data_IF_734189877628
#
_entry.id   IF_734189877628
#
_cell.length_a   1.000
_cell.length_b   1.000
_cell.length_c   1.000
_cell.angle_alpha   90.00
_cell.angle_beta   90.00
_cell.angle_gamma   90.00
#
_symmetry.space_group_name_H-M   'P 1'
#
loop_
_entity.id
_entity.type
_entity.pdbx_description
1 polymer ?
#
# COMPACT_ATOMS: atom_id res chain seq x y z
N UNK A 1 -62.33 35.08 -27.26
CA UNK A 1 -60.99 34.20 -28.05
C UNK A 1 -59.86 34.47 -26.48
N UNK A 2 -60.61 33.44 -25.23
CA UNK A 2 -60.05 33.48 -24.56
C UNK A 2 -58.40 32.68 -23.86
N UNK A 3 -57.64 33.34 -23.49
CA UNK A 3 -56.20 33.03 -24.14
C UNK A 3 -55.88 32.04 -22.23
N UNK A 4 -56.00 31.09 -21.92
CA UNK A 4 -55.97 30.12 -20.84
C UNK A 4 -54.28 29.99 -20.17
N UNK A 5 -53.82 30.69 -19.18
CA UNK A 5 -52.38 30.80 -19.02
C UNK A 5 -52.42 29.78 -17.78
N UNK A 6 -52.03 28.54 -18.37
CA UNK A 6 -51.34 27.23 -17.13
C UNK A 6 -50.30 28.00 -16.48
N UNK A 7 -50.87 28.34 -15.39
CA UNK A 7 -49.91 28.45 -14.39
C UNK A 7 -49.02 26.74 -13.94
N UNK A 8 -47.51 26.99 -14.01
CA UNK A 8 -46.98 25.63 -13.89
C UNK A 8 -46.61 25.90 -12.14
N UNK A 9 -46.91 25.55 -11.39
CA UNK A 9 -46.74 25.07 -9.98
C UNK A 9 -45.45 24.69 -9.82
N UNK A 10 -44.15 25.54 -8.71
CA UNK A 10 -42.98 24.98 -8.78
C UNK A 10 -42.88 23.72 -8.35
N UNK A 11 -42.48 22.41 -8.49
CA UNK A 11 -41.74 21.60 -7.82
C UNK A 11 -41.32 21.62 -6.94
N UNK A 12 -41.11 21.17 -5.55
CA UNK A 12 -40.64 21.51 -4.72
C UNK A 12 -39.51 20.48 -4.66
N UNK A 13 -37.95 21.68 -4.88
CA UNK A 13 -36.58 20.88 -4.58
C UNK A 13 -36.67 19.66 -3.65
N UNK A 14 -36.35 18.66 -4.42
CA UNK A 14 -35.51 17.65 -3.31
C UNK A 14 -34.56 17.66 -2.97
N UNK A 15 -34.77 17.76 -1.78
CA UNK A 15 -33.11 17.97 -0.24
C UNK A 15 -32.44 17.16 -0.59
N UNK A 16 -31.63 16.94 -1.68
CA UNK A 16 -30.31 15.51 -1.40
C UNK A 16 -30.11 15.82 -0.27
N UNK A 17 -30.66 15.24 0.92
CA UNK A 17 -29.89 15.38 2.57
C UNK A 17 -28.81 13.70 2.18
N UNK A 18 -27.91 14.29 2.06
CA UNK A 18 -26.28 13.98 2.06
C UNK A 18 -26.26 13.51 3.52
N UNK A 19 -26.38 12.15 3.35
CA UNK A 19 -25.88 11.34 4.82
C UNK A 19 -24.90 11.35 5.22
N UNK A 20 -24.20 12.19 5.50
CA UNK A 20 -22.81 12.39 6.34
C UNK A 20 -22.77 10.98 7.01
N UNK A 21 -22.63 10.41 7.01
CA UNK A 21 -22.70 8.80 7.37
C UNK A 21 -21.24 9.27 8.43
N UNK A 22 -21.32 9.34 9.61
CA UNK A 22 -20.65 9.66 10.60
C UNK A 22 -20.13 8.82 10.43
N UNK A 23 -18.30 8.78 10.33
CA UNK A 23 -17.10 7.97 11.10
C UNK A 23 -17.34 7.55 12.17
N UNK A 24 -18.32 6.92 12.62
CA UNK A 24 -18.51 6.45 14.28
C UNK A 24 -18.70 5.10 13.82
N UNK A 25 -18.21 4.55 13.06
CA UNK A 25 -16.49 3.21 14.04
C UNK A 25 -15.32 3.68 14.03
N UNK A 26 -15.78 3.66 15.51
CA UNK A 26 -14.25 3.77 15.98
C UNK A 26 -12.99 3.56 15.27
N UNK A 27 -12.71 4.83 14.40
CA UNK A 27 -11.67 4.63 14.10
C UNK A 27 -10.39 4.64 15.19
N UNK A 28 -9.92 3.21 15.02
CA UNK A 28 -9.04 2.79 15.97
C UNK A 28 -7.85 3.33 15.55
N UNK A 29 -7.38 4.05 16.26
CA UNK A 29 -5.60 4.59 16.12
C UNK A 29 -5.20 3.25 15.83
N UNK A 30 -4.32 3.64 14.38
CA UNK A 30 -2.78 2.21 14.74
C UNK A 30 -2.33 2.54 16.12
N UNK A 31 -2.21 1.35 16.69
CA UNK A 31 -1.57 0.90 17.98
C UNK A 31 -0.72 0.33 17.42
N UNK A 32 -0.77 -0.64 16.67
CA UNK A 32 0.38 -1.48 16.01
C UNK A 32 0.56 -1.53 14.83
N UNK A 33 1.73 -1.64 14.14
CA UNK A 33 1.99 -2.01 12.69
C UNK A 33 2.93 -3.32 12.50
N UNK A 34 2.26 -4.59 12.14
CA UNK A 34 3.78 -5.05 11.33
C UNK A 34 4.17 -4.85 10.39
N UNK A 35 5.77 -5.14 10.29
CA UNK A 35 6.62 -4.80 8.81
C UNK A 35 7.18 -6.12 8.50
N UNK A 36 6.62 -6.16 7.33
CA UNK A 36 7.15 -7.90 6.84
C UNK A 36 8.03 -7.46 5.88
N UNK A 37 9.32 -7.37 5.55
CA UNK A 37 10.17 -6.98 4.60
C UNK A 37 10.84 -8.09 3.61
N UNK A 38 10.84 -8.25 2.40
CA UNK A 38 10.86 -9.20 1.13
C UNK A 38 12.11 -8.72 0.99
N UNK A 39 12.90 -7.37 0.42
CA UNK A 39 13.79 -6.76 0.02
C UNK A 39 13.25 -6.06 -1.01
N UNK A 40 14.10 -5.73 -1.92
CA UNK A 40 13.47 -4.82 -3.54
C UNK A 40 13.98 -4.11 -3.45
N UNK A 41 14.01 -2.84 -4.09
CA UNK A 41 14.70 -1.68 -4.85
C UNK A 41 15.02 -0.84 -3.21
N UNK A 42 13.86 -0.97 -2.82
CA UNK A 42 14.03 0.04 -1.22
C UNK A 42 15.27 -0.21 0.12
N UNK A 43 15.43 -1.67 -0.15
CA UNK A 43 16.33 -1.98 0.32
C UNK A 43 18.33 -2.21 -0.74
N UNK A 44 18.23 -1.70 -1.49
CA UNK A 44 19.30 -1.70 -2.39
C UNK A 44 20.14 -0.76 -1.83
N UNK A 45 21.24 -0.83 -1.67
CA UNK A 45 22.42 -0.38 -2.10
C UNK A 45 23.40 -0.46 -2.49
N UNK A 46 24.57 0.33 -2.97
CA UNK A 46 25.71 0.35 -3.86
C UNK A 46 27.00 -0.27 -2.98
N UNK A 47 27.68 -1.24 -3.82
CA UNK A 47 28.89 -1.94 -3.43
C UNK A 47 29.70 -1.26 -4.30
N UNK A 48 30.96 -0.41 -4.28
CA UNK A 48 31.71 0.39 -4.95
C UNK A 48 32.73 -0.83 -5.67
N UNK A 49 33.23 -2.25 -4.87
CA UNK A 49 33.96 -3.26 -5.06
C UNK A 49 33.36 -4.05 -6.69
N UNK A 50 32.08 -3.85 -6.56
CA UNK A 50 31.51 -4.67 -7.63
C UNK A 50 31.24 -4.31 -8.66
N UNK A 51 30.79 -2.55 -8.49
CA UNK A 51 29.59 -1.40 -9.14
C UNK A 51 28.87 -2.26 -9.51
N UNK A 52 28.18 -2.98 -8.57
CA UNK A 52 27.20 -3.22 -8.61
C UNK A 52 25.56 -3.33 -7.36
N UNK A 53 24.60 -3.27 -7.54
CA UNK A 53 23.29 -3.15 -6.49
C UNK A 53 22.95 -4.68 -5.74
N UNK A 54 23.49 -4.52 -4.46
CA UNK A 54 22.76 -5.54 -3.82
C UNK A 54 21.97 -5.15 -2.68
N UNK A 55 20.94 -5.71 -2.45
CA UNK A 55 19.55 -5.91 -1.35
C UNK A 55 20.25 -5.39 0.63
N UNK A 56 20.31 -4.87 0.82
CA UNK A 56 20.60 -4.10 2.31
C UNK A 56 19.55 -5.04 3.28
N UNK A 57 20.26 -4.21 4.50
CA UNK A 57 18.89 -4.57 5.77
C UNK A 57 17.96 -3.73 5.06
N UNK A 58 16.78 -4.11 6.02
CA UNK A 58 15.51 -3.54 5.93
C UNK A 58 15.53 -1.81 6.23
N UNK A 59 15.84 -0.78 5.34
CA UNK A 59 15.73 0.39 5.75
C UNK A 59 14.79 1.30 6.62
N UNK A 60 13.25 0.26 6.17
CA UNK A 60 12.20 1.44 6.86
C UNK A 60 12.10 1.51 8.56
N UNK A 61 12.34 0.22 8.83
CA UNK A 61 12.56 0.32 10.71
C UNK A 61 12.76 1.52 11.26
N UNK A 62 14.16 1.89 10.50
CA UNK A 62 15.15 3.09 10.69
C UNK A 62 14.27 4.43 10.38
N UNK A 63 13.40 4.40 9.15
CA UNK A 63 13.03 5.33 8.22
C UNK A 63 11.99 5.65 9.34
N UNK A 64 11.36 4.93 10.07
CA UNK A 64 9.95 5.22 10.98
C UNK A 64 10.23 5.49 12.52
N UNK A 65 11.98 5.05 12.87
CA UNK A 65 12.44 5.80 14.24
C UNK A 65 12.81 7.12 13.87
N UNK A 66 13.61 7.22 12.76
CA UNK A 66 14.24 8.41 12.35
C UNK A 66 13.28 9.81 12.29
N UNK A 67 11.60 9.21 11.77
CA UNK A 67 10.60 10.28 11.81
C UNK A 67 9.51 10.29 13.35
N UNK A 68 9.55 9.43 13.91
CA UNK A 68 9.24 9.77 15.03
C UNK A 68 7.74 9.13 15.31
N UNK A 69 7.36 8.08 14.30
CA UNK A 69 6.13 7.82 14.17
C UNK A 69 5.80 7.46 15.77
N UNK A 70 4.01 7.59 15.84
CA UNK A 70 3.35 7.83 17.00
C UNK A 70 2.66 6.31 17.27
N UNK A 71 2.76 5.16 16.92
CA UNK A 71 2.78 4.27 16.79
C UNK A 71 3.87 2.94 16.96
N UNK A 72 3.50 1.99 17.57
CA UNK A 72 4.44 0.83 17.95
C UNK A 72 4.55 -0.06 16.21
N UNK A 73 6.29 -0.33 16.14
CA UNK A 73 5.91 -1.82 15.34
C UNK A 73 6.92 -2.67 15.46
N UNK A 74 6.63 -3.37 14.76
CA UNK A 74 7.75 -4.67 14.74
C UNK A 74 8.28 -4.48 12.97
N UNK A 75 9.36 -5.49 13.12
CA UNK A 75 9.97 -5.37 11.69
C UNK A 75 10.49 -7.20 11.56
N UNK A 76 9.79 -7.39 10.70
CA UNK A 76 9.76 -9.17 9.93
C UNK A 76 10.95 -8.54 9.10
N UNK A 77 12.00 -8.90 9.19
CA UNK A 77 13.09 -9.68 8.38
C UNK A 77 12.99 -10.78 7.61
N UNK A 78 12.30 -11.20 6.37
CA UNK A 78 11.49 -12.39 6.04
C UNK A 78 12.49 -12.84 4.94
N UNK A 79 13.06 -11.96 4.09
CA UNK A 79 14.01 -12.27 3.08
C UNK A 79 14.46 -11.39 2.39
N UNK A 80 15.28 -11.49 1.75
CA UNK A 80 16.49 -10.26 0.82
C UNK A 80 16.58 -10.54 -0.49
N UNK A 81 15.45 -10.47 -1.33
CA UNK A 81 15.46 -10.67 -2.51
C UNK A 81 15.20 -9.95 -3.64
N UNK A 82 15.06 -9.80 -4.49
CA UNK A 82 14.59 -9.47 -6.04
C UNK A 82 13.38 -9.59 -6.21
N UNK A 83 12.32 -8.40 -6.73
CA UNK A 83 11.03 -9.37 -7.15
C UNK A 83 11.04 -10.31 -8.04
N UNK A 84 11.57 -9.69 -9.24
CA UNK A 84 12.02 -10.89 -10.26
C UNK A 84 12.56 -12.12 -10.43
N UNK A 85 13.36 -12.66 -8.53
CA UNK A 85 13.67 -13.17 -8.53
C UNK A 85 12.25 -14.72 -7.42
N UNK A 86 11.83 -14.00 -7.13
CA UNK A 86 10.55 -14.30 -6.66
C UNK A 86 9.64 -15.33 -6.96
N UNK A 87 9.77 -16.91 -6.06
CA UNK A 87 9.11 -17.55 -6.54
C UNK A 87 7.58 -18.29 -5.97
N UNK A 88 6.59 -18.63 -6.16
CA UNK A 88 5.61 -19.10 -5.32
C UNK A 88 5.54 -19.39 -4.38
N UNK A 89 6.68 -20.16 -3.24
CA UNK A 89 7.08 -20.63 -2.89
C UNK A 89 7.14 -19.53 -1.60
N UNK A 90 8.22 -18.40 -2.24
CA UNK A 90 8.58 -17.12 -1.16
C UNK A 90 7.28 -16.35 -0.84
N UNK A 91 6.19 -16.31 -2.06
CA UNK A 91 4.81 -15.85 -2.31
C UNK A 91 4.12 -16.46 -1.03
N UNK A 92 4.10 -17.95 -1.09
CA UNK A 92 3.24 -18.94 0.43
C UNK A 92 4.00 -18.38 1.45
N UNK A 93 5.29 -18.51 1.93
CA UNK A 93 6.07 -18.09 2.99
C UNK A 93 5.86 -16.28 3.25
N UNK A 94 5.38 -15.64 2.67
CA UNK A 94 4.94 -14.12 2.87
C UNK A 94 3.87 -14.23 3.34
N UNK A 95 3.21 -15.52 2.77
CA UNK A 95 1.29 -15.30 3.13
C UNK A 95 1.18 -15.95 4.88
N UNK A 96 1.51 -16.82 4.99
CA UNK A 96 1.94 -17.51 6.24
C UNK A 96 2.34 -17.03 7.25
N UNK A 97 3.37 -16.02 6.94
CA UNK A 97 3.91 -15.23 8.02
C UNK A 97 3.19 -14.25 8.34
N UNK A 98 2.41 -13.72 7.35
CA UNK A 98 1.44 -12.41 7.56
C UNK A 98 0.07 -13.21 8.46
N UNK A 99 -0.35 -14.29 8.11
CA UNK A 99 -1.53 -14.98 8.51
C UNK A 99 -1.21 -15.32 10.06
N UNK A 100 0.17 -15.98 10.44
CA UNK A 100 0.38 -15.81 11.70
C UNK A 100 0.59 -14.34 12.82
N UNK A 101 0.53 -13.30 12.07
CA UNK A 101 0.95 -12.30 13.09
C UNK A 101 -0.08 -11.93 14.04
N UNK A 102 -0.34 -11.35 14.82
CA UNK A 102 -1.22 -11.43 15.77
C UNK A 102 -2.02 -9.92 15.58
N UNK A 103 -1.61 -9.23 14.64
CA UNK A 103 -1.79 -7.51 14.47
C UNK A 103 -2.61 -7.67 13.01
N UNK A 104 -3.64 -6.81 13.41
CA UNK A 104 -4.85 -6.48 12.20
C UNK A 104 -3.44 -5.72 11.03
N UNK A 105 -2.92 -4.78 11.38
CA UNK A 105 -2.40 -3.60 10.35
C UNK A 105 -1.30 -4.36 10.11
N UNK A 106 -0.63 -4.67 8.60
CA UNK A 106 0.36 -4.76 8.05
C UNK A 106 1.06 -4.44 6.66
N UNK A 107 2.40 -3.92 6.99
CA UNK A 107 2.86 -3.46 5.75
C UNK A 107 4.00 -4.17 5.04
N UNK A 108 3.62 -4.21 4.20
CA UNK A 108 5.12 -5.19 3.38
C UNK A 108 5.79 -4.40 2.26
N UNK A 109 6.99 -4.25 2.90
CA UNK A 109 7.95 -3.76 1.52
C UNK A 109 8.76 -5.03 0.75
N UNK A 110 8.00 -4.48 -0.96
CA UNK A 110 8.67 -5.37 -1.74
C UNK A 110 8.99 -4.94 -2.86
N UNK A 111 9.96 -5.66 -3.84
CA UNK A 111 10.19 -5.02 -5.23
C UNK A 111 8.92 -4.97 -6.23
N UNK A 112 8.89 -3.67 -6.72
CA UNK A 112 8.03 -2.84 -7.75
C UNK A 112 7.19 -4.16 -8.52
N UNK A 113 8.30 -4.98 -9.01
CA UNK A 113 8.38 -5.58 -10.08
C UNK A 113 7.18 -6.69 -10.52
N UNK A 114 7.32 -7.43 -9.67
CA UNK A 114 5.94 -8.98 -9.07
C UNK A 114 5.48 -8.79 -7.75
N UNK A 115 5.29 -6.92 -7.45
CA UNK A 115 4.70 -6.65 -6.41
C UNK A 115 3.05 -7.13 -6.63
N UNK A 116 2.28 -6.93 -7.66
CA UNK A 116 0.73 -7.76 -7.93
C UNK A 116 0.81 -9.35 -8.00
N UNK A 117 1.92 -9.66 -8.11
CA UNK A 117 1.91 -10.89 -7.74
C UNK A 117 1.52 -11.76 -6.64
N UNK A 118 2.30 -10.97 -5.42
CA UNK A 118 2.31 -11.05 -4.41
C UNK A 118 0.79 -10.52 -3.84
N UNK A 119 0.66 -9.53 -4.17
CA UNK A 119 -0.55 -9.25 -3.66
C UNK A 119 -2.01 -10.32 -3.69
N UNK A 120 -2.03 -10.50 -4.86
CA UNK A 120 -2.85 -11.68 -5.29
C UNK A 120 -3.09 -12.87 -4.18
N UNK A 121 -1.92 -13.32 -4.32
CA UNK A 121 -1.82 -14.04 -3.55
C UNK A 121 -2.11 -14.33 -1.91
N UNK A 122 -2.04 -12.82 -1.35
CA UNK A 122 -2.27 -12.75 -0.15
C UNK A 122 -4.05 -12.24 0.49
N UNK A 123 -4.74 -12.16 -1.47
CA UNK A 123 -6.50 -12.02 -1.33
C UNK A 123 -6.58 -13.14 0.31
N UNK A 124 -7.98 -12.62 0.47
CA UNK A 124 -8.84 -13.12 1.23
C UNK A 124 -7.99 -13.73 2.55
N UNK A 125 -7.55 -13.62 3.38
CA UNK A 125 -6.79 -13.02 4.30
C UNK A 125 -7.52 -12.28 5.19
N UNK A 126 -8.40 -13.14 6.17
CA UNK A 126 -9.32 -12.69 7.03
C UNK A 126 -8.91 -11.70 7.99
N UNK A 127 -9.08 -10.45 8.82
CA UNK A 127 -8.86 -9.33 9.56
C UNK A 127 -7.90 -9.00 9.51
N UNK A 128 -7.56 -8.72 8.09
CA UNK A 128 -6.31 -8.12 8.18
C UNK A 128 -6.45 -7.15 7.17
N UNK A 129 -5.61 -5.75 7.04
CA UNK A 129 -5.27 -4.88 6.63
C UNK A 129 -3.90 -5.01 5.82
N UNK A 130 -3.96 -5.33 4.70
CA UNK A 130 -2.17 -5.72 3.88
C UNK A 130 -2.13 -4.57 3.04
N UNK A 131 -1.26 -3.71 3.62
CA UNK A 131 -0.55 -2.54 2.65
C UNK A 131 0.66 -2.84 1.71
N UNK A 132 0.82 -3.60 0.39
CA UNK A 132 2.28 -3.93 -0.14
C UNK A 132 2.85 -2.16 -0.80
N UNK A 133 3.79 -2.20 -0.67
CA UNK A 133 4.79 -0.42 -0.83
C UNK A 133 6.24 -0.82 -1.01
N UNK A 134 7.19 -0.04 -1.67
CA UNK A 134 8.16 -0.13 -1.88
C UNK A 134 8.68 1.25 -2.64
N UNK A 135 9.83 1.30 -3.24
CA UNK A 135 10.56 2.39 -4.09
C UNK A 135 11.22 2.23 -5.24
N UNK A 136 11.03 2.98 -5.80
CA UNK A 136 11.85 3.27 -7.35
C UNK A 136 13.06 3.59 -7.72
N UNK A 137 13.36 4.19 -6.42
CA UNK A 137 14.85 4.66 -6.12
C UNK A 137 15.72 4.18 -4.25
N UNK A 138 16.44 3.54 -4.12
CA UNK A 138 17.34 3.17 -3.47
C UNK A 138 16.63 4.03 -1.78
N UNK A 139 16.25 3.82 -0.88
CA UNK A 139 15.80 4.59 0.17
C UNK A 139 17.14 4.95 0.87
N UNK A 140 18.49 5.00 0.70
CA UNK A 140 19.25 5.63 1.46
C UNK A 140 19.52 6.60 0.11
N UNK A 141 19.09 6.70 -1.33
CA UNK A 141 19.46 7.79 -2.16
C UNK A 141 18.97 8.91 -1.80
N UNK A 142 19.45 10.00 -2.13
CA UNK A 142 18.75 11.33 -2.06
C UNK A 142 17.41 11.96 -2.81
N UNK A 143 16.80 11.98 -2.77
CA UNK A 143 15.35 12.01 -3.57
C UNK A 143 14.52 10.96 -3.68
N UNK A 144 15.10 10.04 -2.91
CA UNK A 144 14.10 8.21 -2.81
C UNK A 144 12.60 8.77 -2.34
N UNK A 145 11.97 8.21 -3.56
CA UNK A 145 10.49 8.10 -3.39
C UNK A 145 10.07 7.26 -2.07
N UNK A 146 11.68 6.20 -1.51
CA UNK A 146 10.91 5.62 -0.52
C UNK A 146 10.28 6.34 0.94
N UNK A 147 10.10 7.42 1.31
CA UNK A 147 9.44 7.99 2.92
C UNK A 147 7.97 8.53 2.43
N UNK A 148 8.14 8.85 1.46
CA UNK A 148 6.80 9.25 0.55
C UNK A 148 5.44 7.79 0.34
N UNK A 149 6.16 6.53 -0.18
CA UNK A 149 5.50 5.66 -0.04
C UNK A 149 5.22 5.05 1.33
N UNK A 150 6.36 5.15 2.01
CA UNK A 150 6.31 4.43 3.54
C UNK A 150 4.74 5.16 3.98
N UNK A 151 4.94 6.77 4.44
CA UNK A 151 3.69 7.39 4.60
C UNK A 151 2.49 7.29 3.74
N UNK A 152 2.55 7.42 2.62
CA UNK A 152 0.77 7.14 1.65
C UNK A 152 0.30 5.04 2.17
N UNK A 153 1.24 4.37 2.56
CA UNK A 153 1.29 3.40 3.14
C UNK A 153 0.61 2.81 4.65
N UNK A 154 1.40 3.26 4.99
CA UNK A 154 0.71 3.64 6.94
C UNK A 154 -0.19 4.34 6.97
N UNK A 155 -0.60 5.49 6.52
CA UNK A 155 -1.89 6.14 6.02
C UNK A 155 -3.12 5.60 5.47
N UNK A 156 -3.01 5.05 4.07
CA UNK A 156 -3.87 3.53 4.21
C UNK A 156 -3.91 2.46 4.83
N UNK A 157 -3.26 2.14 5.79
CA UNK A 157 -3.38 1.12 6.60
C UNK A 157 -4.43 1.23 7.77
N UNK A 158 -4.06 2.40 8.16
CA UNK A 158 -4.72 3.12 8.89
C UNK A 158 -6.50 3.41 8.63
N UNK A 159 -6.09 4.01 7.25
CA UNK A 159 -7.77 4.20 6.81
C UNK A 159 -8.35 3.38 6.13
N UNK A 160 -8.00 2.16 5.54
CA UNK A 160 -9.07 1.17 4.69
C UNK A 160 -9.66 -0.01 5.91
N UNK A 161 -10.69 -0.51 5.02
CA UNK A 161 -11.56 -1.40 5.63
C UNK A 161 -10.19 -2.96 5.02
N UNK A 162 -10.21 -4.22 5.64
CA UNK A 162 -9.97 -5.31 5.63
C UNK A 162 -9.80 -5.68 4.25
N UNK A 163 -8.51 -5.89 3.80
CA UNK A 163 -8.18 -6.52 2.48
C UNK A 163 -6.70 -6.29 2.27
N UNK A 164 -6.21 -5.99 0.64
CA UNK A 164 -5.10 -5.65 0.29
C UNK A 164 -5.07 -5.20 -0.53
N UNK A 165 -3.96 -4.04 -0.06
CA UNK A 165 -3.98 -2.72 -1.14
C UNK A 165 -2.57 -2.52 -1.39
N UNK A 166 -2.10 -1.76 -2.26
CA UNK A 166 -0.99 -1.34 -2.78
C UNK A 166 -0.96 0.42 -2.55
N UNK A 167 0.31 0.82 -1.76
CA UNK A 167 0.49 1.99 -1.82
C UNK A 167 1.84 2.69 -2.89
N UNK A 168 1.49 3.35 -4.11
CA UNK A 168 2.91 3.54 -4.75
C UNK A 168 2.88 4.94 -5.77
N UNK A 169 3.39 5.75 -4.81
CA UNK A 169 3.64 6.84 -6.56
C UNK A 169 2.05 7.86 -5.85
N UNK A 170 2.22 7.94 -4.63
CA UNK A 170 1.27 9.12 -3.73
C UNK A 170 -0.97 7.92 -3.94
N UNK A 171 -0.46 6.63 -4.62
CA UNK A 171 -2.24 6.30 -5.48
C UNK A 171 -2.29 5.33 -4.18
N UNK A 172 -3.56 4.76 -4.04
CA UNK A 172 -3.52 2.99 -3.28
C UNK A 172 -4.54 2.94 -4.50
N UNK A 173 -3.76 1.47 -4.74
CA UNK A 173 -4.28 0.64 -5.95
C UNK A 173 -5.14 -0.84 -5.14
N UNK A 174 -6.17 -1.12 -6.10
CA UNK A 174 -6.58 -2.49 -6.11
C UNK A 174 -5.54 -3.38 -6.80
N UNK A 175 -5.11 -4.34 -5.88
CA UNK A 175 -4.35 -5.40 -6.81
C UNK A 175 -4.61 -6.31 -7.78
N UNK A 176 -5.69 -6.30 -8.26
CA UNK A 176 -6.64 -6.95 -9.22
C UNK A 176 -6.69 -6.05 -10.44
N UNK A 177 -6.99 -4.78 -10.07
CA UNK A 177 -6.94 -3.75 -11.34
C UNK A 177 -5.88 -3.03 -11.81
N UNK A 178 -4.75 -3.46 -11.56
CA UNK A 178 -3.56 -2.66 -11.61
C UNK A 178 -2.80 -3.51 -12.27
N UNK A 179 -1.56 -2.71 -13.39
CA UNK A 179 -0.09 -3.62 -13.74
C UNK A 179 0.78 -2.47 -13.43
N UNK A 180 2.14 -2.97 -13.83
CA UNK A 180 3.32 -2.35 -13.51
C UNK A 180 3.46 -1.69 -15.08
N UNK A 181 3.41 -1.03 -15.95
CA UNK A 181 3.83 -0.33 -17.02
C UNK A 181 5.77 -0.57 -16.60
N UNK A 182 6.25 -0.99 -17.40
CA UNK A 182 7.79 -1.08 -16.97
C UNK A 182 8.59 -0.42 -17.91
N UNK A 183 8.55 -0.03 -18.81
CA UNK A 183 8.78 0.85 -19.62
C UNK A 183 9.16 2.37 -19.39
N UNK A 184 7.63 2.63 -18.76
CA UNK A 184 7.16 3.90 -17.75
C UNK A 184 7.76 4.20 -16.69
N UNK A 185 8.26 3.11 -16.03
CA UNK A 185 8.44 2.54 -14.32
C UNK A 185 7.35 3.21 -13.42
N UNK A 186 6.41 2.81 -13.76
CA UNK A 186 4.98 3.55 -13.22
C UNK A 186 3.97 2.30 -13.39
N UNK A 187 2.81 2.64 -12.16
CA UNK A 187 2.12 1.70 -12.08
C UNK A 187 0.74 2.23 -12.67
N UNK A 188 0.03 1.61 -13.78
CA UNK A 188 -1.50 2.12 -14.34
C UNK A 188 -2.60 1.00 -13.80
N UNK A 189 -3.75 1.46 -14.50
CA UNK A 189 -4.53 0.20 -14.02
C UNK A 189 -4.97 -0.42 -15.54
N UNK A 190 -4.84 -1.73 -14.94
CA UNK A 190 -4.71 -2.90 -15.84
C UNK A 190 -6.59 -2.13 -16.98
N UNK A 191 -5.78 -2.01 -17.93
CA UNK A 191 -7.46 -2.02 -18.82
C UNK A 191 -8.33 -3.37 -18.73
N UNK A 192 -9.13 -2.73 -18.84
CA UNK A 192 -10.91 -4.04 -19.08
C UNK A 192 -10.40 -4.68 -20.06
#
# INVERSE_FOLDING_TARGET
MGVLLLALSPQPSALVTLRVTRLTDAHVMLQHLTIVTTGGTIDKIYFDDKSSFQIGAPQIGDILKALGVAFEFDVVALMRKDSLHMTDEDRDLIRRTIAAQPHRHVLVTHGTDTMVETARVLQGLAGKVIVLTGALNPARFQGSDAVFNIGCAVGAAQALPDGVYRAMNGRIWDPVRVRKNRDANRFEEAGT
#
